data_IF_444520654312
#
_entry.id   IF_444520654312
#
_cell.length_a   1.000
_cell.length_b   1.000
_cell.length_c   1.000
_cell.angle_alpha   90.00
_cell.angle_beta   90.00
_cell.angle_gamma   90.00
#
_symmetry.space_group_name_H-M   'P 1'
#
loop_
_entity.id
_entity.type
_entity.pdbx_description
1 polymer ?
#
# COMPACT_ATOMS: atom_id res chain seq x y z
N UNK A 1 7.63 -15.78 -10.66
CA UNK A 1 6.68 -14.51 -11.55
C UNK A 1 6.88 -13.11 -11.35
N UNK A 2 7.70 -13.31 -9.52
CA UNK A 2 8.44 -12.14 -9.89
C UNK A 2 9.26 -11.22 -10.68
N UNK A 3 9.70 -12.63 -11.39
CA UNK A 3 10.93 -11.79 -12.43
C UNK A 3 10.48 -11.43 -14.13
N UNK A 4 9.13 -11.25 -13.91
CA UNK A 4 8.40 -10.88 -15.59
C UNK A 4 8.32 -9.35 -15.29
N UNK A 5 8.19 -8.87 -14.23
CA UNK A 5 7.51 -7.48 -13.86
C UNK A 5 9.38 -6.49 -13.80
N UNK A 6 10.37 -6.80 -14.50
CA UNK A 6 12.18 -6.15 -14.15
C UNK A 6 12.11 -5.86 -15.41
N UNK A 7 11.56 -5.29 -16.49
CA UNK A 7 11.75 -5.00 -17.74
C UNK A 7 11.33 -3.38 -17.48
N UNK A 8 12.54 -2.58 -17.26
CA UNK A 8 12.66 -1.13 -17.91
C UNK A 8 12.30 0.37 -16.98
N UNK A 9 11.53 0.52 -15.74
CA UNK A 9 11.52 1.33 -14.69
C UNK A 9 11.25 1.03 -13.53
N UNK A 10 11.18 -0.02 -12.96
CA UNK A 10 10.80 -0.88 -11.82
C UNK A 10 11.39 -0.70 -10.81
N UNK A 11 10.84 -0.44 -9.36
CA UNK A 11 11.29 0.24 -8.01
C UNK A 11 11.45 -1.53 -7.73
N UNK A 12 12.83 -1.99 -7.30
CA UNK A 12 13.17 -2.51 -6.05
C UNK A 12 12.53 -2.70 -4.85
N UNK A 13 12.19 -3.61 -4.88
CA UNK A 13 10.90 -4.03 -3.50
C UNK A 13 11.81 -5.09 -3.25
N UNK A 14 12.00 -4.95 -1.56
CA UNK A 14 12.24 -5.79 -0.59
C UNK A 14 11.26 -6.12 0.11
N UNK A 15 10.55 -7.78 0.09
CA UNK A 15 9.50 -8.34 0.94
C UNK A 15 10.10 -8.63 2.24
N UNK A 16 9.63 -8.90 3.15
CA UNK A 16 9.73 -9.41 4.71
C UNK A 16 8.67 -9.91 4.80
N UNK A 17 8.26 -11.15 5.50
CA UNK A 17 7.51 -12.25 6.04
C UNK A 17 7.73 -12.43 7.65
N UNK A 18 7.10 -12.63 8.89
CA UNK A 18 7.45 -12.63 10.08
C UNK A 18 6.02 -13.48 10.39
N UNK A 19 6.35 -14.75 11.51
CA UNK A 19 5.14 -15.46 11.99
C UNK A 19 5.35 -14.89 13.12
N UNK A 20 4.04 -15.31 13.79
CA UNK A 20 3.56 -14.85 15.09
C UNK A 20 3.46 -13.13 15.25
N UNK A 21 3.49 -12.39 14.17
CA UNK A 21 3.11 -10.62 14.05
C UNK A 21 1.84 -10.31 13.24
N UNK A 22 1.51 -9.30 13.36
CA UNK A 22 0.77 -8.91 12.48
C UNK A 22 0.89 -7.41 11.76
N UNK A 23 0.17 -6.58 11.24
CA UNK A 23 0.56 -5.51 10.63
C UNK A 23 0.92 -4.23 11.59
N UNK A 24 0.34 -4.29 12.88
CA UNK A 24 0.40 -3.33 13.88
C UNK A 24 2.57 -3.34 14.31
N UNK A 25 3.04 -4.87 14.20
CA UNK A 25 4.55 -5.28 14.58
C UNK A 25 5.33 -4.93 13.54
N UNK A 26 4.54 -4.99 12.16
CA UNK A 26 4.93 -4.55 10.74
C UNK A 26 5.32 -2.77 10.79
N UNK A 27 4.47 -2.05 11.48
CA UNK A 27 4.25 -0.77 11.64
C UNK A 27 5.68 -0.34 12.37
N UNK A 28 5.85 -0.89 13.59
CA UNK A 28 6.72 -1.22 14.41
C UNK A 28 8.06 -1.00 14.65
N UNK A 29 8.11 -2.24 13.27
CA UNK A 29 9.58 -2.41 12.69
C UNK A 29 9.94 -1.70 11.45
N UNK A 30 9.10 -1.26 11.11
CA UNK A 30 9.58 -0.02 9.31
C UNK A 30 9.84 1.57 10.25
N UNK A 31 8.73 1.98 11.85
CA UNK A 31 9.35 3.14 11.77
C UNK A 31 10.66 3.16 12.87
N UNK A 32 10.63 2.20 13.53
CA UNK A 32 12.59 1.75 14.17
C UNK A 32 13.40 1.37 12.74
N UNK A 33 13.25 0.58 12.03
CA UNK A 33 14.15 0.51 10.44
C UNK A 33 14.62 2.06 9.41
N UNK A 34 13.38 2.79 9.45
CA UNK A 34 13.50 3.80 8.86
C UNK A 34 14.87 5.16 10.26
N UNK A 35 14.27 4.85 11.20
CA UNK A 35 15.14 6.06 12.07
C UNK A 35 16.81 5.83 12.27
N UNK A 36 16.65 4.05 12.36
CA UNK A 36 17.66 3.51 12.56
C UNK A 36 18.47 4.01 11.21
N UNK A 37 18.10 3.67 10.17
CA UNK A 37 18.34 3.90 8.53
C UNK A 37 19.21 5.62 8.66
N UNK A 38 18.04 6.31 8.81
CA UNK A 38 18.13 7.88 8.89
C UNK A 38 19.40 8.46 9.77
N UNK A 39 19.74 7.49 11.33
CA UNK A 39 20.69 7.73 11.93
C UNK A 39 22.27 7.22 11.54
N UNK A 40 22.37 6.35 10.96
CA UNK A 40 23.31 5.72 10.52
C UNK A 40 23.79 6.06 8.94
N UNK A 41 23.09 7.09 8.27
CA UNK A 41 22.94 7.25 6.61
C UNK A 41 23.36 8.63 6.67
N UNK A 42 22.80 9.24 7.62
CA UNK A 42 22.44 10.46 7.92
C UNK A 42 23.06 11.64 8.87
N UNK A 43 23.61 11.03 9.36
CA UNK A 43 23.89 11.27 10.95
C UNK A 43 22.76 11.89 11.66
N UNK A 44 21.43 11.95 11.36
CA UNK A 44 20.55 12.47 11.71
C UNK A 44 18.78 11.64 11.68
N UNK A 45 17.74 12.35 12.33
CA UNK A 45 16.75 11.34 12.46
C UNK A 45 15.86 12.55 11.59
N UNK A 46 16.64 13.83 11.62
CA UNK A 46 15.74 14.98 10.41
C UNK A 46 16.80 14.68 9.39
N UNK A 47 15.73 14.44 8.23
CA UNK A 47 16.75 14.88 7.02
C UNK A 47 15.97 15.77 5.97
N UNK A 48 16.58 16.11 4.88
CA UNK A 48 16.21 16.88 3.52
C UNK A 48 15.94 16.27 2.40
N UNK A 49 14.43 16.38 1.87
CA UNK A 49 14.94 16.30 0.58
C UNK A 49 13.99 16.94 -0.19
N UNK A 50 15.01 17.40 -1.21
CA UNK A 50 14.66 18.37 -2.37
C UNK A 50 14.14 19.97 -1.45
N UNK A 51 15.12 19.97 -0.49
CA UNK A 51 14.79 21.43 0.59
C UNK A 51 13.40 21.22 1.38
N UNK A 52 12.59 19.91 1.51
CA UNK A 52 11.92 19.54 2.91
C UNK A 52 12.31 19.20 3.17
N UNK A 53 11.96 19.38 4.77
CA UNK A 53 12.52 19.21 6.12
C UNK A 53 11.45 17.59 6.64
N UNK A 54 12.02 16.26 6.74
CA UNK A 54 11.40 15.29 6.78
C UNK A 54 11.78 14.64 8.45
N UNK A 55 11.09 14.57 9.32
CA UNK A 55 11.32 14.35 10.79
C UNK A 55 11.30 12.21 11.16
N UNK A 56 11.90 11.98 10.70
CA UNK A 56 11.84 10.29 11.17
C UNK A 56 12.50 10.07 12.66
N UNK A 57 12.45 11.07 13.31
CA UNK A 57 12.70 10.88 14.77
C UNK A 57 11.30 10.91 15.96
N UNK A 58 10.48 11.44 15.08
CA UNK A 58 9.06 11.45 15.81
C UNK A 58 8.41 10.51 15.69
N UNK A 59 7.26 9.70 16.53
CA UNK A 59 6.51 8.78 16.38
C UNK A 59 5.63 8.77 14.72
N UNK A 60 5.65 8.17 13.81
CA UNK A 60 5.07 8.22 13.07
C UNK A 60 3.26 8.57 13.10
N UNK A 61 2.76 9.43 12.41
CA UNK A 61 1.29 9.76 12.43
C UNK A 61 0.76 8.22 11.74
N UNK A 62 -0.49 7.65 12.57
CA UNK A 62 -1.16 6.85 12.31
C UNK A 62 -2.68 7.11 11.76
N UNK A 63 -2.99 7.48 11.10
CA UNK A 63 -4.60 7.78 10.12
C UNK A 63 -4.92 6.89 9.43
N UNK A 64 -6.30 6.38 9.81
CA UNK A 64 -7.17 5.18 8.76
C UNK A 64 -7.54 6.36 7.36
N UNK A 65 -7.81 5.56 6.46
CA UNK A 65 -7.72 5.97 5.03
C UNK A 65 -9.10 6.69 5.04
N UNK A 66 -10.50 6.58 6.02
CA UNK A 66 -11.81 7.29 6.06
C UNK A 66 -10.89 8.48 6.69
N UNK A 67 -10.33 8.49 7.09
CA UNK A 67 -10.22 9.40 8.19
C UNK A 67 -9.22 10.94 7.44
N UNK A 68 -8.12 10.10 6.79
CA UNK A 68 -7.53 10.88 5.80
C UNK A 68 -8.61 11.36 4.61
N UNK A 69 -9.08 10.81 4.32
CA UNK A 69 -10.45 11.50 2.97
C UNK A 69 -11.16 12.63 4.11
N UNK A 70 -11.69 12.52 5.06
CA UNK A 70 -12.62 13.03 5.91
C UNK A 70 -12.12 14.57 6.46
N UNK A 71 -10.24 14.06 6.74
CA UNK A 71 -9.88 15.46 6.61
C UNK A 71 -9.08 16.33 5.69
N UNK A 72 -9.38 16.15 4.34
CA UNK A 72 -9.14 16.96 3.46
C UNK A 72 -9.92 16.96 2.35
N UNK A 73 -10.95 16.71 2.07
CA UNK A 73 -12.48 16.54 1.63
C UNK A 73 -13.58 16.88 2.41
N UNK A 74 -13.67 16.81 4.03
CA UNK A 74 -14.70 16.98 4.21
C UNK A 74 -15.91 15.67 4.10
N UNK A 75 -15.35 14.71 3.72
CA UNK A 75 -16.40 13.72 3.12
C UNK A 75 -16.12 12.51 4.07
N UNK A 76 -17.52 12.03 4.71
CA UNK A 76 -16.80 10.99 5.89
C UNK A 76 -17.83 9.74 4.96
N UNK A 77 -16.99 8.55 4.56
CA UNK A 77 -17.26 7.44 3.85
C UNK A 77 -17.55 6.48 5.11
N UNK A 78 -17.68 6.45 6.11
CA UNK A 78 -18.37 5.88 7.32
C UNK A 78 -20.16 6.27 7.32
N UNK A 79 -20.13 7.12 6.53
CA UNK A 79 -21.91 7.61 6.40
C UNK A 79 -22.14 7.47 5.45
N UNK A 80 -21.36 6.98 4.02
CA UNK A 80 -22.13 6.94 2.95
C UNK A 80 -22.84 4.97 2.86
N UNK A 81 -24.10 5.25 2.30
CA UNK A 81 -24.79 4.02 2.12
C UNK A 81 -24.19 2.68 1.98
N UNK A 82 -24.06 3.20 0.52
CA UNK A 82 -23.73 1.92 -0.71
C UNK A 82 -22.77 2.12 -1.42
N UNK A 83 -22.85 1.46 -2.63
CA UNK A 83 -21.88 1.64 -4.16
C UNK A 83 -22.60 2.95 -4.80
N UNK A 84 -23.80 2.93 -4.88
CA UNK A 84 -24.52 3.86 -5.79
C UNK A 84 -24.43 5.31 -4.77
N UNK A 85 -24.51 5.50 -4.00
CA UNK A 85 -23.85 6.73 -2.81
C UNK A 85 -22.84 7.38 -3.17
N UNK A 86 -21.56 6.34 -3.19
CA UNK A 86 -20.01 6.29 -3.74
C UNK A 86 -19.96 6.57 -4.48
N UNK A 87 -20.35 6.16 -5.68
CA UNK A 87 -20.13 6.48 -7.05
C UNK A 87 -20.93 8.07 -7.58
N UNK A 88 -22.11 8.42 -6.83
CA UNK A 88 -22.62 9.73 -7.05
C UNK A 88 -21.41 10.47 -6.44
N UNK A 89 -21.25 10.50 -5.22
CA UNK A 89 -19.72 11.28 -4.54
C UNK A 89 -18.92 11.38 -5.42
N UNK A 90 -18.55 10.34 -6.02
CA UNK A 90 -17.14 10.20 -7.56
C UNK A 90 -17.90 11.32 -8.31
N UNK A 91 -18.97 11.11 -8.78
CA UNK A 91 -19.32 12.04 -9.99
C UNK A 91 -19.54 13.95 -9.64
N UNK A 92 -19.66 13.70 -8.55
CA UNK A 92 -19.94 15.16 -7.82
C UNK A 92 -18.92 16.11 -7.93
N UNK A 93 -17.26 15.05 -7.66
CA UNK A 93 -16.07 15.21 -6.84
C UNK A 93 -15.20 15.25 -8.68
N UNK A 94 -15.69 14.61 -9.99
CA UNK A 94 -15.10 14.91 -11.05
C UNK A 94 -14.35 13.51 -11.08
N UNK A 95 -14.65 12.36 -10.23
CA UNK A 95 -13.54 11.44 -9.99
C UNK A 95 -13.96 10.32 -11.67
N UNK A 96 -13.15 9.94 -12.06
CA UNK A 96 -13.23 9.40 -13.13
C UNK A 96 -13.43 7.77 -12.46
N UNK A 97 -14.59 6.80 -12.92
CA UNK A 97 -14.80 5.73 -12.14
C UNK A 97 -14.79 4.68 -13.30
N UNK A 98 -15.03 3.20 -13.14
CA UNK A 98 -15.28 1.94 -13.93
C UNK A 98 -16.90 1.63 -13.44
N UNK A 99 -17.48 1.15 -13.94
CA UNK A 99 -18.85 0.69 -13.19
C UNK A 99 -19.02 -0.70 -12.37
N UNK A 100 -17.99 -1.44 -12.70
CA UNK A 100 -17.28 -2.59 -11.95
C UNK A 100 -16.90 -1.70 -10.32
N UNK A 101 -16.54 -0.77 -10.09
CA UNK A 101 -16.53 -0.42 -8.80
C UNK A 101 -17.25 -0.05 -8.28
N UNK A 102 -17.20 -0.60 -6.91
CA UNK A 102 -17.69 -0.66 -5.60
C UNK A 102 -16.94 0.41 -4.45
N UNK A 103 -17.83 0.63 -3.30
CA UNK A 103 -17.76 1.78 -2.45
C UNK A 103 -15.79 1.74 -1.98
N UNK A 104 -15.55 0.61 -1.68
CA UNK A 104 -13.92 0.12 -1.62
C UNK A 104 -12.95 1.02 -2.59
N UNK A 105 -13.26 0.47 -3.93
CA UNK A 105 -12.85 1.30 -5.02
C UNK A 105 -12.77 2.68 -5.04
N UNK A 106 -14.14 3.14 -4.86
CA UNK A 106 -14.46 4.47 -4.96
C UNK A 106 -13.62 5.39 -4.20
N UNK A 107 -13.39 5.14 -2.36
CA UNK A 107 -12.97 5.06 -0.54
C UNK A 107 -11.55 5.56 -1.97
N UNK A 108 -10.68 4.43 -2.17
CA UNK A 108 -9.16 4.39 -2.67
C UNK A 108 -8.95 5.43 -3.90
N UNK A 109 -9.32 5.46 -5.29
CA UNK A 109 -10.06 6.68 -5.40
C UNK A 109 -9.94 8.33 -5.32
N UNK A 110 -10.85 8.22 -4.05
CA UNK A 110 -10.64 9.64 -3.62
C UNK A 110 -9.64 10.06 -2.28
N UNK A 111 -8.85 8.55 -1.97
CA UNK A 111 -7.73 8.60 -0.83
C UNK A 111 -6.34 9.15 -1.90
N UNK A 112 -6.35 8.43 -3.42
CA UNK A 112 -5.76 9.01 -4.26
C UNK A 112 -5.78 10.14 -4.77
N UNK A 113 -6.75 10.90 -5.28
CA UNK A 113 -6.89 12.28 -5.68
C UNK A 113 -6.55 13.49 -4.76
N UNK A 114 -7.13 13.19 -3.04
CA UNK A 114 -7.13 14.33 -2.46
C UNK A 114 -6.31 13.83 -1.53
N UNK A 115 -5.84 13.12 -1.02
CA UNK A 115 -4.79 12.66 0.32
C UNK A 115 -3.36 12.69 -0.03
N UNK A 116 -2.82 11.71 -1.20
CA UNK A 116 -2.00 11.28 -0.89
C UNK A 116 -0.47 12.26 -1.10
N UNK A 117 -1.48 13.43 -2.37
CA UNK A 117 -0.12 14.64 -2.27
C UNK A 117 0.17 15.76 -0.72
N UNK A 118 -0.96 15.20 -0.38
CA UNK A 118 -0.89 16.22 1.40
C UNK A 118 0.18 15.33 2.42
N UNK A 119 0.62 14.23 1.99
CA UNK A 119 1.12 13.53 3.15
C UNK A 119 2.51 13.39 2.99
N UNK A 120 3.53 14.35 3.40
CA UNK A 120 4.57 15.03 3.41
C UNK A 120 5.50 14.59 4.27
N UNK A 121 4.97 14.38 5.74
CA UNK A 121 5.49 13.47 7.07
C UNK A 121 5.53 12.51 7.23
N UNK A 122 6.40 11.38 7.73
CA UNK A 122 5.86 9.81 7.96
C UNK A 122 4.18 9.82 8.58
N UNK A 123 3.63 8.90 7.98
CA UNK A 123 2.16 8.64 7.58
C UNK A 123 1.54 7.49 7.51
N UNK A 124 1.28 6.67 8.17
CA UNK A 124 0.70 5.22 8.36
C UNK A 124 -1.01 5.37 7.86
N UNK A 125 -1.02 5.01 6.35
CA UNK A 125 -2.73 5.04 6.45
C UNK A 125 -2.82 3.91 6.39
N UNK A 126 -4.20 3.40 7.34
CA UNK A 126 -4.64 2.34 7.81
C UNK A 126 -6.02 1.93 7.00
N UNK A 127 -6.82 0.92 7.05
CA UNK A 127 -8.09 0.41 7.91
C UNK A 127 -8.65 0.57 6.13
N UNK A 128 -7.92 -0.27 5.29
CA UNK A 128 -7.81 -0.27 3.70
C UNK A 128 -9.28 -1.02 3.51
N UNK A 129 -10.17 -0.76 2.42
CA UNK A 129 -11.14 -1.62 1.97
C UNK A 129 -10.97 -2.74 1.60
N UNK A 130 -12.06 -3.76 2.01
CA UNK A 130 -11.64 -5.13 1.36
C UNK A 130 -11.83 -5.40 -0.02
N UNK A 131 -12.51 -4.96 -0.67
CA UNK A 131 -12.45 -5.06 -2.53
C UNK A 131 -10.82 -4.44 -3.02
N UNK A 132 -10.19 -4.19 -2.34
CA UNK A 132 -8.42 -3.44 -2.75
C UNK A 132 -7.79 -4.61 -2.42
N UNK A 133 -7.74 -5.22 -1.85
CA UNK A 133 -7.14 -5.77 -0.33
C UNK A 133 -7.31 -7.66 0.00
N UNK A 134 -6.87 -8.39 -1.60
CA UNK A 134 -7.55 -9.42 -1.96
C UNK A 134 -6.72 -10.82 -1.05
N UNK A 135 -5.49 -10.07 -0.19
CA UNK A 135 -4.91 -11.50 0.23
C UNK A 135 -4.37 -11.02 1.76
N UNK A 136 -5.63 -9.78 2.43
CA UNK A 136 -5.31 -9.36 3.75
C UNK A 136 -6.27 -9.63 4.17
N UNK A 137 -6.00 -9.94 5.78
CA UNK A 137 -6.53 -10.55 6.73
C UNK A 137 -7.77 -9.08 7.18
N UNK A 138 -9.36 -9.63 7.42
CA UNK A 138 -9.95 -8.60 7.84
C UNK A 138 -10.00 -8.21 9.51
N UNK A 139 -10.50 -6.83 9.47
CA UNK A 139 -10.58 -6.77 10.73
C UNK A 139 -11.36 -7.23 11.65
N UNK A 140 -11.16 -7.50 12.93
CA UNK A 140 -12.36 -8.25 13.26
C UNK A 140 -13.80 -7.36 13.98
N UNK A 141 -12.97 -6.04 14.80
CA UNK A 141 -14.10 -5.10 14.45
C UNK A 141 -14.94 -4.53 13.63
N UNK A 142 -14.54 -4.17 12.19
CA UNK A 142 -15.03 -4.09 10.70
C UNK A 142 -14.64 -5.11 9.58
N UNK A 143 -15.70 -6.12 9.25
CA UNK A 143 -14.81 -6.86 8.10
C UNK A 143 -15.07 -6.14 6.99
N UNK A 144 -15.70 -5.15 6.64
CA UNK A 144 -15.21 -3.90 5.65
C UNK A 144 -14.15 -3.36 5.39
N UNK A 145 -13.48 -3.44 6.52
CA UNK A 145 -11.90 -3.02 6.31
C UNK A 145 -11.07 -4.03 6.68
N UNK A 146 -9.34 -4.20 6.30
CA UNK A 146 -8.17 -4.91 6.30
C UNK A 146 -7.40 -4.92 7.80
N UNK A 147 -6.37 -5.16 8.31
CA UNK A 147 -5.19 -5.40 8.71
C UNK A 147 -4.09 -5.16 7.77
N UNK A 148 -4.13 -3.55 7.27
CA UNK A 148 -3.44 -3.05 6.40
C UNK A 148 -2.78 -1.60 6.35
N UNK A 149 -1.50 -1.69 6.02
CA UNK A 149 -0.88 -0.36 6.10
C UNK A 149 -0.27 0.26 5.04
N UNK A 150 -0.38 0.93 4.31
CA UNK A 150 0.77 1.77 3.65
C UNK A 150 1.50 2.83 4.31
N UNK A 151 2.23 3.02 4.51
CA UNK A 151 3.38 4.43 4.78
C UNK A 151 3.91 5.06 3.68
N UNK A 152 3.07 6.07 3.68
CA UNK A 152 3.79 7.65 3.26
C UNK A 152 4.69 8.60 3.36
N UNK A 153 5.79 8.93 3.13
CA UNK A 153 6.50 10.12 3.39
C UNK A 153 6.83 10.73 1.77
N UNK A 154 6.72 11.95 1.97
CA UNK A 154 6.96 13.19 1.04
C UNK A 154 6.22 12.59 -0.34
N UNK A 155 4.60 12.67 -0.03
CA UNK A 155 3.74 11.91 -0.83
C UNK A 155 3.96 10.80 -1.83
N UNK A 156 5.19 10.04 -1.18
CA UNK A 156 5.05 8.84 -1.98
C UNK A 156 5.29 7.81 -0.86
N UNK A 157 4.47 6.36 -1.55
CA UNK A 157 4.34 5.18 -0.87
C UNK A 157 5.53 4.54 -1.06
N UNK A 158 6.07 4.24 0.56
CA UNK A 158 7.52 3.81 0.99
C UNK A 158 7.18 2.14 1.17
N UNK A 159 6.92 1.98 1.56
CA UNK A 159 5.89 0.38 1.85
C UNK A 159 4.99 0.23 2.40
N UNK A 160 4.35 -1.01 1.50
CA UNK A 160 2.94 -1.57 1.74
C UNK A 160 2.76 -2.89 2.71
N UNK A 161 2.39 -2.98 3.97
CA UNK A 161 2.12 -4.00 4.84
C UNK A 161 0.56 -4.37 5.60
N UNK A 162 0.48 -5.93 5.48
CA UNK A 162 -0.53 -6.46 6.22
C UNK A 162 -0.63 -7.48 7.09
N UNK A 163 -1.46 -7.83 8.21
CA UNK A 163 -1.34 -9.19 8.34
C UNK A 163 -2.10 -9.71 7.14
N UNK A 164 -1.19 -10.98 6.92
CA UNK A 164 -1.74 -11.94 6.21
C UNK A 164 -2.89 -12.69 5.96
N UNK A 165 -3.41 -12.85 5.32
CA UNK A 165 -4.79 -13.85 5.56
C UNK A 165 -4.35 -15.45 5.19
N UNK A 166 -5.05 -16.09 6.32
CA UNK A 166 -4.57 -17.66 6.94
C UNK A 166 -5.59 -18.29 6.70
N UNK A 167 -6.60 -17.91 6.22
CA UNK A 167 -7.89 -18.96 6.60
C UNK A 167 -8.13 -19.06 4.94
N UNK A 168 -8.08 -20.39 4.07
CA UNK A 168 -8.22 -20.98 3.08
C UNK A 168 -9.62 -20.87 2.79
N UNK A 169 -10.66 -20.90 3.60
CA UNK A 169 -12.16 -20.49 3.25
C UNK A 169 -12.64 -19.05 2.79
N UNK A 170 -11.72 -17.78 3.98
CA UNK A 170 -11.70 -16.61 3.28
C UNK A 170 -10.82 -16.39 1.86
N UNK A 171 -9.90 -17.08 2.23
CA UNK A 171 -9.04 -16.83 0.68
C UNK A 171 -9.73 -17.33 -0.82
N UNK A 172 -10.19 -18.42 -1.01
CA UNK A 172 -10.77 -18.71 -1.51
C UNK A 172 -12.27 -18.21 -2.12
N UNK A 173 -13.13 -17.23 -0.94
CA UNK A 173 -13.71 -16.36 -1.17
C UNK A 173 -13.11 -15.15 -1.77
N UNK A 174 -12.35 -14.29 -1.58
CA UNK A 174 -11.71 -13.65 -2.26
C UNK A 174 -10.58 -13.63 -3.14
N UNK A 175 -10.47 -14.81 -3.92
CA UNK A 175 -9.86 -14.81 -5.07
C UNK A 175 -11.33 -15.61 -6.20
N UNK A 176 -12.32 -15.67 -5.60
CA UNK A 176 -13.39 -15.60 -6.67
C UNK A 176 -14.21 -14.31 -6.66
N UNK A 177 -14.30 -13.40 -5.73
CA UNK A 177 -14.11 -12.02 -6.20
C UNK A 177 -13.13 -11.93 -7.37
N UNK A 178 -12.16 -11.85 -7.47
CA UNK A 178 -11.25 -11.23 -8.14
C UNK A 178 -11.28 -12.08 -9.53
N UNK A 179 -11.50 -13.11 -9.56
CA UNK A 179 -11.57 -13.82 -10.91
C UNK A 179 -13.10 -12.87 -11.65
N UNK A 180 -14.17 -12.73 -10.73
CA UNK A 180 -15.31 -12.17 -11.08
C UNK A 180 -14.79 -10.84 -11.56
N UNK A 181 -13.55 -10.11 -11.05
CA UNK A 181 -13.27 -8.70 -11.46
C UNK A 181 -12.50 -8.43 -12.78
N UNK A 182 -12.13 -9.73 -12.77
CA UNK A 182 -11.01 -10.40 -14.11
C UNK A 182 -11.84 -10.16 -15.32
N UNK A 183 -13.72 -11.36 -14.85
CA UNK A 183 -14.30 -11.39 -15.97
C UNK A 183 -14.77 -10.28 -16.51
N UNK A 184 -15.29 -9.13 -15.11
CA UNK A 184 -15.66 -7.68 -15.67
C UNK A 184 -14.65 -6.87 -16.45
N UNK A 185 -13.35 -7.00 -17.16
CA UNK A 185 -12.78 -6.13 -17.39
C UNK A 185 -11.46 -5.93 -16.80
N UNK A 186 -11.33 -6.34 -15.36
CA UNK A 186 -10.24 -5.67 -14.58
C UNK A 186 -8.77 -6.83 -15.29
N UNK A 187 -8.07 -6.06 -15.68
CA UNK A 187 -6.81 -6.48 -16.38
C UNK A 187 -5.99 -6.68 -14.71
N UNK A 188 -6.10 -6.24 -13.94
CA UNK A 188 -4.96 -6.24 -12.25
C UNK A 188 -5.70 -7.18 -11.47
N UNK A 189 -6.85 -7.86 -11.52
CA UNK A 189 -7.33 -8.37 -10.70
C UNK A 189 -6.56 -10.07 -10.74
N UNK A 190 -6.25 -10.64 -9.70
CA UNK A 190 -5.35 -11.98 -9.54
C UNK A 190 -6.32 -12.80 -9.88
N UNK A 191 -5.99 -14.16 -10.27
CA UNK A 191 -6.56 -15.25 -10.92
C UNK A 191 -6.73 -16.21 -9.30
N UNK A 192 -7.92 -16.99 -9.03
CA UNK A 192 -6.94 -18.03 -8.21
C UNK A 192 -5.99 -19.25 -8.35
N UNK A 193 -5.65 -19.26 -7.42
CA UNK A 193 -4.24 -19.85 -7.46
C UNK A 193 -4.69 -21.21 -6.46
N UNK A 194 -4.59 -22.39 -6.77
CA UNK A 194 -5.12 -23.50 -5.81
C UNK A 194 -4.13 -24.04 -5.32
N UNK A 195 -2.67 -23.73 -5.64
CA UNK A 195 -1.27 -24.42 -5.63
C UNK A 195 -1.39 -23.41 -3.75
N UNK A 196 -1.58 -22.19 -4.15
CA UNK A 196 -1.37 -21.20 -2.45
C UNK A 196 -2.48 -21.51 -1.44
N UNK A 197 -3.98 -21.88 -2.27
CA UNK A 197 -4.78 -22.73 -1.35
C UNK A 197 -4.38 -24.08 -0.59
N UNK A 198 -3.85 -24.63 -1.42
CA UNK A 198 -3.79 -25.95 -0.70
C UNK A 198 -2.41 -25.75 0.41
N UNK A 199 -1.36 -24.78 0.13
CA UNK A 199 -0.60 -24.52 1.24
C UNK A 199 -1.18 -23.88 2.42
N UNK A 200 -1.88 -23.22 2.36
CA UNK A 200 -3.06 -22.27 3.33
C UNK A 200 -3.79 -23.48 4.43
N UNK A 201 -4.49 -24.44 3.45
CA UNK A 201 -4.96 -25.54 4.04
C UNK A 201 -4.21 -26.54 4.99
N UNK A 202 -2.90 -26.90 4.41
CA UNK A 202 -1.63 -27.04 5.33
C UNK A 202 -1.13 -26.52 6.49
N UNK A 203 -1.58 -25.40 6.44
CA UNK A 203 -0.92 -24.35 7.52
C UNK A 203 -0.25 -23.27 7.65
N UNK A 204 -1.16 -21.78 7.81
CA UNK A 204 0.05 -20.89 7.88
C UNK A 204 -0.44 -20.26 9.40
N UNK A 205 0.88 -19.79 10.32
CA UNK A 205 0.38 -19.30 11.43
C UNK A 205 0.10 -17.74 11.25
N UNK A 206 -0.42 -16.47 12.11
CA UNK A 206 -0.65 -16.01 11.78
C UNK A 206 0.89 -15.09 11.44
N UNK A 207 0.72 -14.55 10.51
CA UNK A 207 2.04 -13.60 9.91
C UNK A 207 2.09 -11.95 9.36
N UNK A 208 2.93 -11.21 9.44
CA UNK A 208 2.52 -10.19 9.33
C UNK A 208 3.30 -9.85 7.76
N UNK A 209 3.21 -9.74 7.19
CA UNK A 209 4.19 -9.37 5.30
C UNK A 209 4.18 -8.09 4.96
N UNK A 210 5.57 -7.71 4.49
CA UNK A 210 5.80 -6.21 4.14
C UNK A 210 6.46 -6.20 3.03
N UNK A 211 6.16 -5.15 2.28
CA UNK A 211 6.26 -4.98 1.06
C UNK A 211 7.66 -3.67 0.99
N UNK A 212 9.17 -2.95 1.24
CA UNK A 212 9.30 -1.76 1.05
C UNK A 212 9.91 -1.51 -0.66
N UNK A 213 9.63 -0.07 -0.80
CA UNK A 213 10.48 0.27 -1.81
C UNK A 213 11.70 0.92 -1.29
N UNK A 214 12.67 -0.07 -2.20
CA UNK A 214 13.88 0.50 -1.58
C UNK A 214 14.76 1.60 -2.52
N UNK A 215 14.77 1.87 -3.49
CA UNK A 215 14.78 2.42 -4.25
C UNK A 215 14.44 3.96 -3.89
N UNK A 216 13.20 4.23 -4.03
CA UNK A 216 12.46 5.52 -2.96
C UNK A 216 12.87 5.64 -1.52
N UNK A 217 13.46 4.59 -0.89
CA UNK A 217 14.02 4.81 0.65
C UNK A 217 15.46 5.52 0.44
N UNK A 218 16.61 5.26 -0.75
CA UNK A 218 17.64 5.25 -1.10
C UNK A 218 17.75 6.68 -1.67
N UNK A 219 16.61 7.17 -2.28
CA UNK A 219 16.28 8.66 -2.70
C UNK A 219 16.25 9.48 -1.98
N UNK A 220 15.23 9.16 -0.80
CA UNK A 220 14.62 10.17 0.49
C UNK A 220 15.98 10.16 1.10
N UNK A 221 17.13 8.50 1.40
CA UNK A 221 18.03 9.57 2.15
C UNK A 221 19.36 10.06 1.52
N UNK A 222 19.37 10.10 0.51
CA UNK A 222 20.24 10.45 -0.30
C UNK A 222 19.95 11.88 -0.77
N UNK A 223 19.15 12.45 -1.10
CA UNK A 223 18.50 13.71 -1.57
C UNK A 223 18.73 13.53 -3.29
N UNK A 224 18.00 12.46 -3.23
CA UNK A 224 18.65 12.12 -4.97
C UNK A 224 16.97 12.28 -5.42
N UNK A 225 16.99 13.21 -6.63
CA UNK A 225 15.54 13.62 -7.25
C UNK A 225 15.03 12.38 -8.54
N UNK A 226 15.66 11.70 -9.11
CA UNK A 226 15.45 10.80 -9.88
C UNK A 226 16.13 9.12 -9.63
N UNK A 227 15.21 8.42 -9.42
CA UNK A 227 15.19 6.91 -9.50
C UNK A 227 16.43 6.07 -10.17
N UNK A 228 16.66 6.49 -11.19
CA UNK A 228 18.22 6.44 -12.47
C UNK A 228 19.14 6.59 -11.58
N UNK A 229 19.50 7.72 -10.24
CA UNK A 229 20.54 7.97 -9.81
C UNK A 229 20.82 7.18 -8.43
N UNK A 230 19.91 6.04 -7.91
CA UNK A 230 20.30 5.03 -7.04
C UNK A 230 19.98 3.74 -7.67
N UNK A 231 19.65 3.13 -8.81
CA UNK A 231 19.85 2.20 -9.44
C UNK A 231 21.46 1.86 -9.50
N UNK A 232 21.91 0.38 -9.02
CA UNK A 232 23.05 -0.05 -9.33
C UNK A 232 23.17 -0.62 -10.59
N UNK A 233 22.53 -1.08 -11.16
CA UNK A 233 22.25 -1.41 -12.53
C UNK A 233 20.89 -0.64 -13.52
N UNK A 234 21.05 1.03 -14.28
CA UNK A 234 19.70 1.54 -14.88
C UNK A 234 20.33 0.91 -15.84
N UNK A 235 18.97 0.58 -16.83
CA UNK A 235 18.76 0.21 -18.06
C UNK A 235 18.51 1.20 -18.78
N UNK A 236 19.89 1.03 -19.98
CA UNK A 236 20.40 2.22 -20.06
C UNK A 236 20.01 2.32 -21.52
N UNK A 237 19.74 3.13 -23.09
CA UNK A 237 19.04 2.79 -24.07
C UNK A 237 20.88 2.38 -24.90
N UNK A 238 20.54 1.09 -25.84
CA UNK A 238 21.73 0.90 -26.31
C UNK A 238 22.44 2.13 -27.36
N UNK A 239 23.43 2.16 -27.18
CA UNK A 239 24.46 3.34 -27.81
C UNK A 239 24.29 3.03 -29.35
N UNK A 240 24.19 1.51 -29.74
CA UNK A 240 24.16 0.91 -31.14
C UNK A 240 23.13 1.76 -32.17
N UNK A 241 23.19 2.34 -32.70
CA UNK A 241 22.39 2.46 -34.01
C UNK A 241 22.44 1.55 -34.95
#
# INVERSE_FOLDING_TARGET
EIASCLVGSEMCIRDRYQAYTDYEGMMELTESMFRYLAEKVCGSTKISYNGIEIDLGKPFTRMTMNDAIKKYTGIDFDTVADDAAAKKLAEEHHIAYEERHKKGDIINLFFEEFCEKELIQPTFIMDHPIEISPLTKKKPSDPTKVERFELFINTWEMCNAYSELNDPVDQRERFAAQDANAAAGDDEAEHTDEDFLNALEIGMPPTGGIGYGIDRLVMLLTDSAAIRDVLLFPTMKSLDK
#
